data_IF_518104384238
#
_entry.id   IF_518104384238
#
_cell.length_a   1.000
_cell.length_b   1.000
_cell.length_c   1.000
_cell.angle_alpha   90.00
_cell.angle_beta   90.00
_cell.angle_gamma   90.00
#
_symmetry.space_group_name_H-M   'P 1'
#
loop_
_entity.id
_entity.type
_entity.pdbx_description
1 polymer ?
#
# COMPACT_ATOMS: atom_id res chain seq x y z
N UNK A 1 -24.12 -27.79 -14.05
CA UNK A 1 -24.29 -26.49 -14.05
C UNK A 1 -23.40 -26.38 -15.25
N UNK A 2 -23.16 -24.89 -16.29
CA UNK A 2 -22.51 -24.95 -17.31
C UNK A 2 -21.57 -23.54 -16.46
N UNK A 3 -20.03 -24.11 -16.54
CA UNK A 3 -19.34 -23.10 -16.37
C UNK A 3 -19.27 -22.37 -17.40
N UNK A 4 -20.03 -21.27 -17.65
CA UNK A 4 -20.20 -19.48 -18.43
C UNK A 4 -18.39 -19.64 -18.31
N UNK A 5 -17.41 -19.38 -19.34
CA UNK A 5 -16.18 -19.02 -19.19
C UNK A 5 -16.41 -17.86 -19.72
N UNK A 6 -16.12 -16.76 -18.35
CA UNK A 6 -16.48 -15.53 -18.56
C UNK A 6 -15.38 -15.24 -19.77
N UNK A 7 -15.15 -14.92 -20.47
CA UNK A 7 -14.41 -14.51 -21.69
C UNK A 7 -14.21 -12.99 -21.57
N UNK A 8 -13.23 -12.66 -21.30
CA UNK A 8 -12.64 -10.88 -20.14
C UNK A 8 -12.33 -10.51 -21.69
N UNK A 9 -12.55 -9.34 -22.61
CA UNK A 9 -12.30 -8.48 -23.49
C UNK A 9 -10.38 -8.29 -23.29
N UNK A 10 -9.50 -8.47 -24.08
CA UNK A 10 -8.31 -8.01 -24.49
C UNK A 10 -8.49 -6.63 -24.08
N UNK A 11 -7.27 -6.20 -23.40
CA UNK A 11 -7.04 -4.39 -23.22
C UNK A 11 -8.10 -3.23 -23.10
N UNK A 12 -8.75 -3.29 -22.94
CA UNK A 12 -9.13 -1.97 -22.62
C UNK A 12 -8.10 -0.74 -22.49
N UNK A 13 -8.27 0.07 -23.22
CA UNK A 13 -7.25 1.28 -23.79
C UNK A 13 -7.50 1.98 -22.55
N UNK A 14 -5.80 2.53 -21.72
CA UNK A 14 -5.72 2.79 -20.57
C UNK A 14 -6.18 4.61 -20.61
N UNK A 15 -7.41 4.58 -19.21
CA UNK A 15 -7.78 5.88 -19.56
C UNK A 15 -6.84 6.93 -19.63
N UNK A 16 -7.10 7.80 -19.94
CA UNK A 16 -5.88 9.35 -20.22
C UNK A 16 -5.78 9.70 -18.91
N UNK A 17 -4.66 10.43 -18.04
CA UNK A 17 -4.05 10.49 -16.84
C UNK A 17 -5.51 11.60 -16.30
N UNK A 18 -5.48 12.88 -17.32
CA UNK A 18 -6.16 13.88 -17.16
C UNK A 18 -7.82 13.30 -16.69
N UNK A 19 -8.52 12.69 -17.71
CA UNK A 19 -9.85 12.02 -17.46
C UNK A 19 -9.60 11.24 -16.21
N UNK A 20 -8.46 10.11 -16.04
CA UNK A 20 -8.81 9.67 -14.94
C UNK A 20 -8.96 10.52 -13.09
N UNK A 21 -7.97 11.31 -13.54
CA UNK A 21 -7.61 12.99 -12.51
C UNK A 21 -8.70 13.24 -12.24
N UNK A 22 -9.49 13.74 -13.32
CA UNK A 22 -11.25 14.34 -13.23
C UNK A 22 -12.22 13.04 -12.78
N UNK A 23 -12.10 11.87 -12.89
CA UNK A 23 -13.14 11.21 -12.68
C UNK A 23 -12.47 10.99 -10.69
N UNK A 24 -11.24 10.58 -10.65
CA UNK A 24 -10.79 10.82 -9.10
C UNK A 24 -11.08 12.05 -8.42
N UNK A 25 -11.39 13.14 -8.98
CA UNK A 25 -11.17 14.53 -7.93
C UNK A 25 -13.28 14.57 -8.04
N UNK A 26 -14.03 13.85 -8.33
CA UNK A 26 -15.55 13.75 -8.43
C UNK A 26 -15.76 12.87 -7.80
N UNK A 27 -14.80 11.71 -7.37
CA UNK A 27 -15.39 10.36 -6.64
C UNK A 27 -15.25 9.00 -7.44
N UNK A 28 -15.28 9.55 -8.51
CA UNK A 28 -16.01 8.23 -9.35
C UNK A 28 -14.69 7.35 -10.20
N UNK A 29 -14.13 6.94 -8.31
CA UNK A 29 -12.74 5.63 -8.49
C UNK A 29 -13.20 4.50 -7.55
N UNK A 30 -12.57 3.89 -7.81
CA UNK A 30 -12.77 2.51 -6.76
C UNK A 30 -12.49 2.61 -5.49
N UNK A 31 -13.39 2.62 -4.50
CA UNK A 31 -13.63 2.70 -2.81
C UNK A 31 -13.59 4.59 -2.68
N UNK A 32 -14.04 4.97 -3.94
CA UNK A 32 -13.74 6.61 -3.76
C UNK A 32 -15.73 6.58 -2.71
N UNK A 33 -15.61 8.17 -2.29
CA UNK A 33 -14.75 9.88 -2.35
C UNK A 33 -13.43 9.25 -1.36
N UNK A 34 -12.24 9.32 -1.80
CA UNK A 34 -11.02 9.08 -1.21
C UNK A 34 -11.20 10.16 -0.01
N UNK A 35 -11.69 11.00 -0.05
CA UNK A 35 -11.10 12.10 1.02
C UNK A 35 -12.68 11.52 2.36
N UNK A 36 -13.74 11.43 2.32
CA UNK A 36 -14.48 10.75 2.94
C UNK A 36 -13.71 9.45 3.00
N UNK A 37 -13.45 8.51 2.45
CA UNK A 37 -13.18 7.21 3.06
C UNK A 37 -11.45 7.53 3.78
N UNK A 38 -10.69 8.42 3.55
CA UNK A 38 -9.65 8.43 4.76
C UNK A 38 -10.35 9.44 6.09
N UNK A 39 -11.35 10.04 6.04
CA UNK A 39 -11.83 11.01 7.12
C UNK A 39 -12.34 9.90 8.15
N UNK A 40 -13.17 8.93 7.24
CA UNK A 40 -14.31 8.23 8.27
C UNK A 40 -12.96 7.00 9.15
N UNK A 41 -11.79 6.82 8.73
CA UNK A 41 -10.70 5.78 9.44
C UNK A 41 -9.89 6.49 10.09
N UNK A 42 -9.80 8.04 9.92
CA UNK A 42 -9.26 9.02 10.67
C UNK A 42 -10.11 9.06 12.15
N UNK A 43 -11.18 9.53 11.60
CA UNK A 43 -12.21 9.47 13.00
C UNK A 43 -12.65 8.12 13.71
N UNK A 44 -12.64 6.98 12.79
CA UNK A 44 -12.75 5.68 14.17
C UNK A 44 -11.62 5.74 14.86
N UNK A 45 -10.50 5.99 14.36
CA UNK A 45 -8.84 5.89 14.99
C UNK A 45 -8.98 6.86 16.08
N UNK A 46 -9.77 7.71 15.98
CA UNK A 46 -9.76 8.77 17.71
C UNK A 46 -10.50 8.21 18.63
N UNK A 47 -11.70 7.33 17.68
CA UNK A 47 -12.57 7.08 18.47
C UNK A 47 -12.51 5.65 19.73
N UNK A 48 -11.74 4.89 18.74
CA UNK A 48 -11.07 3.69 19.03
C UNK A 48 -9.74 3.18 18.90
N UNK A 49 -8.53 3.79 19.81
CA UNK A 49 -7.40 4.27 19.64
C UNK A 49 -6.77 3.03 19.44
N UNK A 50 -7.34 1.89 20.43
CA UNK A 50 -6.84 0.06 20.79
C UNK A 50 -7.50 -0.55 19.04
N UNK A 51 -7.99 -0.17 18.84
CA UNK A 51 -8.78 -0.92 17.84
C UNK A 51 -8.33 -0.95 16.06
N UNK A 52 -8.14 0.57 16.43
CA UNK A 52 -7.55 1.01 14.98
C UNK A 52 -6.25 2.41 14.40
N UNK A 53 -5.53 1.69 13.90
CA UNK A 53 -4.31 2.39 13.95
C UNK A 53 -4.02 3.02 12.53
N UNK A 54 -4.63 4.73 12.73
CA UNK A 54 -3.80 5.07 11.08
C UNK A 54 -2.90 5.78 11.39
N UNK A 55 -1.81 5.38 9.95
CA UNK A 55 -0.64 6.39 9.71
C UNK A 55 -0.93 6.78 8.61
N UNK A 56 0.25 7.77 8.24
CA UNK A 56 0.65 8.49 6.68
C UNK A 56 1.89 7.67 6.42
N UNK A 57 1.88 7.52 4.94
CA UNK A 57 2.81 7.10 4.07
C UNK A 57 4.01 7.76 4.45
N UNK A 58 4.04 9.09 4.83
CA UNK A 58 5.08 10.20 4.75
C UNK A 58 5.75 10.09 5.90
N UNK A 59 4.71 10.03 6.90
CA UNK A 59 5.49 9.71 8.21
C UNK A 59 6.12 8.10 8.63
N UNK A 60 5.84 6.83 7.53
CA UNK A 60 6.14 5.66 7.48
C UNK A 60 7.72 5.97 6.75
N UNK A 61 7.53 6.66 5.67
CA UNK A 61 9.11 6.97 4.97
C UNK A 61 10.12 7.82 6.14
N UNK A 62 9.86 9.08 6.93
CA UNK A 62 10.61 9.73 7.42
C UNK A 62 10.98 9.08 8.49
N UNK A 63 10.31 8.14 9.06
CA UNK A 63 11.05 7.76 10.58
C UNK A 63 10.67 5.95 10.71
N UNK A 64 11.00 4.90 9.62
CA UNK A 64 10.73 3.98 9.35
C UNK A 64 10.14 3.41 10.73
N UNK A 65 11.78 3.75 11.70
CA UNK A 65 12.11 3.22 13.06
C UNK A 65 10.72 3.38 14.27
N UNK A 66 10.55 4.10 14.00
CA UNK A 66 9.50 4.60 15.17
C UNK A 66 7.87 3.99 14.68
N UNK A 67 7.80 4.19 13.44
CA UNK A 67 6.47 3.66 12.97
C UNK A 67 6.37 1.69 13.00
N UNK A 68 7.30 0.99 12.64
CA UNK A 68 7.37 -0.39 12.86
C UNK A 68 7.27 -0.31 14.67
N UNK A 69 7.82 0.49 15.71
CA UNK A 69 7.51 0.16 16.76
C UNK A 69 6.08 0.40 17.47
N UNK A 70 5.96 1.10 16.85
CA UNK A 70 4.74 1.96 17.21
C UNK A 70 3.25 0.61 16.53
N UNK A 71 3.53 0.16 15.16
CA UNK A 71 2.88 -1.01 14.99
C UNK A 71 2.73 -2.29 15.95
N UNK A 72 4.26 -2.88 16.29
CA UNK A 72 4.53 -3.98 17.12
C UNK A 72 3.41 -3.32 18.61
N UNK A 73 3.42 -2.56 19.33
CA UNK A 73 3.10 -2.23 20.78
C UNK A 73 1.06 -2.27 20.04
N UNK A 74 0.72 -2.06 19.17
CA UNK A 74 -0.07 -1.51 18.93
C UNK A 74 -0.78 -3.15 18.36
N UNK A 75 -0.30 -4.32 18.09
CA UNK A 75 -0.20 -5.56 17.65
C UNK A 75 -0.31 -6.31 19.35
N UNK A 76 0.05 -5.58 20.20
CA UNK A 76 0.26 -6.27 21.44
C UNK A 76 1.72 -7.34 21.75
N UNK A 77 2.32 -7.06 20.90
CA UNK A 77 3.78 -7.19 20.65
C UNK A 77 4.86 -6.58 20.93
N UNK A 78 5.39 -5.46 21.88
CA UNK A 78 6.16 -4.69 21.49
C UNK A 78 7.27 -5.06 21.68
N UNK A 79 8.67 -5.09 21.02
CA UNK A 79 9.99 -4.95 20.80
C UNK A 79 10.64 -4.85 22.03
N UNK A 80 11.01 -5.97 22.56
CA UNK A 80 12.17 -5.96 24.10
C UNK A 80 13.30 -5.36 23.57
N UNK A 81 13.88 -4.78 25.21
CA UNK A 81 15.37 -3.89 24.82
C UNK A 81 15.99 -4.83 24.12
N UNK A 82 16.13 -6.04 24.46
CA UNK A 82 17.55 -7.12 24.19
C UNK A 82 17.16 -6.94 22.34
N UNK A 83 15.82 -7.19 22.10
CA UNK A 83 15.27 -7.33 20.21
C UNK A 83 16.08 -5.80 19.83
N UNK A 84 15.54 -4.73 20.24
CA UNK A 84 16.20 -2.97 20.04
C UNK A 84 17.52 -3.14 19.96
N UNK A 85 18.24 -3.52 20.77
CA UNK A 85 20.06 -3.86 20.98
C UNK A 85 20.49 -4.76 19.83
N UNK A 86 19.74 -6.30 20.08
CA UNK A 86 20.13 -7.14 18.60
C UNK A 86 19.96 -5.96 17.24
N UNK A 87 19.35 -4.74 17.44
CA UNK A 87 19.03 -4.65 15.78
C UNK A 87 17.96 -5.45 14.94
N UNK A 88 16.86 -6.43 15.93
CA UNK A 88 15.75 -6.54 15.05
C UNK A 88 14.37 -5.88 14.47
N UNK A 89 14.64 -4.13 14.80
CA UNK A 89 13.88 -3.48 13.99
C UNK A 89 14.28 -3.15 12.59
N UNK A 90 15.48 -3.04 13.28
CA UNK A 90 16.17 -2.77 11.86
C UNK A 90 16.04 -3.26 10.63
N UNK A 91 16.22 -4.98 11.23
CA UNK A 91 16.31 -6.32 10.06
C UNK A 91 15.04 -6.20 9.63
N UNK A 92 13.79 -5.80 10.68
CA UNK A 92 12.28 -5.94 10.06
C UNK A 92 12.04 -4.70 8.96
N UNK A 93 12.63 -3.78 8.75
CA UNK A 93 12.85 -2.60 8.08
C UNK A 93 13.35 -3.00 7.07
N UNK A 94 14.40 -3.21 7.31
CA UNK A 94 15.42 -3.90 6.06
C UNK A 94 14.25 -4.97 4.91
N UNK A 95 13.87 -6.08 5.73
CA UNK A 95 13.20 -6.93 4.73
C UNK A 95 11.56 -6.53 4.07
N UNK A 96 10.89 -5.29 4.70
CA UNK A 96 10.14 -4.78 4.32
C UNK A 96 10.51 -3.74 3.46
N UNK A 97 11.88 -3.09 3.11
CA UNK A 97 11.90 -2.00 2.30
C UNK A 97 11.69 -2.19 0.88
N UNK A 98 11.56 -1.08 0.38
CA UNK A 98 10.67 -1.22 -0.83
C UNK A 98 11.53 -1.99 -1.87
N UNK A 99 12.91 -1.49 -1.75
CA UNK A 99 14.15 -2.22 -2.53
C UNK A 99 14.67 -3.56 -2.18
N UNK A 100 14.00 -4.31 -1.13
CA UNK A 100 14.17 -5.69 -1.02
C UNK A 100 12.95 -6.12 -1.64
N UNK A 101 11.84 -5.97 -1.42
CA UNK A 101 10.57 -6.69 -2.15
C UNK A 101 10.90 -6.52 -3.20
N UNK A 102 11.06 -5.30 -3.94
CA UNK A 102 11.24 -5.25 -5.64
C UNK A 102 12.33 -6.16 -6.24
N UNK A 103 13.08 -6.68 -5.17
CA UNK A 103 14.27 -7.49 -5.81
C UNK A 103 13.76 -8.78 -5.83
N UNK A 104 13.22 -9.04 -5.09
CA UNK A 104 12.62 -10.42 -4.89
C UNK A 104 12.36 -11.19 -5.45
N UNK A 105 12.53 -12.13 -6.48
CA UNK A 105 12.28 -13.15 -7.81
C UNK A 105 10.42 -13.43 -8.04
N UNK A 106 10.17 -13.52 -6.88
CA UNK A 106 8.64 -13.26 -6.87
C UNK A 106 7.82 -12.26 -7.21
N UNK A 107 8.18 -11.46 -7.02
CA UNK A 107 7.64 -9.73 -7.30
C UNK A 107 8.25 -9.58 -8.71
N UNK A 108 9.46 -9.75 -9.37
CA UNK A 108 9.69 -9.87 -10.58
C UNK A 108 9.63 -10.26 -11.58
N UNK A 109 8.74 -11.99 -11.20
CA UNK A 109 7.82 -12.57 -12.36
C UNK A 109 6.88 -13.20 -12.05
N UNK A 110 6.31 -12.81 -10.43
CA UNK A 110 5.14 -13.40 -10.25
C UNK A 110 4.03 -12.68 -10.75
N UNK A 111 2.62 -13.19 -10.37
CA UNK A 111 1.32 -12.56 -10.80
C UNK A 111 0.33 -12.65 -9.94
N UNK A 112 -0.27 -11.29 -9.42
CA UNK A 112 -1.09 -10.64 -8.33
C UNK A 112 -2.44 -11.97 -8.19
N UNK A 113 -2.53 -12.26 -9.46
CA UNK A 113 -3.60 -13.48 -9.68
C UNK A 113 -3.51 -14.74 -11.13
N UNK A 114 -3.13 -16.09 -11.02
CA UNK A 114 -3.48 -16.37 -12.04
C UNK A 114 -3.97 -15.74 -13.43
N UNK A 115 -4.86 -15.24 -13.34
CA UNK A 115 -5.70 -14.57 -14.30
C UNK A 115 -5.57 -13.41 -14.69
N UNK A 116 -4.77 -12.38 -13.85
CA UNK A 116 -4.39 -11.43 -14.32
C UNK A 116 -3.37 -11.00 -15.08
N UNK A 117 -3.61 -10.13 -15.99
CA UNK A 117 -2.37 -10.07 -16.78
C UNK A 117 -1.07 -8.85 -16.35
N UNK A 118 -1.54 -8.32 -14.71
CA UNK A 118 -0.94 -7.58 -13.80
C UNK A 118 0.60 -8.84 -13.32
N UNK A 119 1.60 -8.52 -13.35
CA UNK A 119 2.74 -8.83 -12.91
C UNK A 119 2.59 -8.32 -11.60
N UNK A 120 3.40 -9.22 -10.46
CA UNK A 120 3.67 -8.86 -9.16
C UNK A 120 4.73 -7.04 -9.04
N UNK A 121 5.82 -6.62 -10.49
CA UNK A 121 6.70 -6.12 -10.39
C UNK A 121 5.66 -4.53 -10.34
N UNK A 122 4.73 -4.72 -10.85
CA UNK A 122 3.53 -3.55 -11.26
C UNK A 122 3.24 -2.77 -9.95
N UNK A 123 3.56 -4.05 -8.71
CA UNK A 123 3.22 -2.97 -7.41
C UNK A 123 4.11 -2.03 -6.93
N UNK A 124 5.20 -2.59 -7.15
CA UNK A 124 6.57 -1.63 -6.84
C UNK A 124 7.04 -0.27 -7.75
N UNK A 125 6.39 0.86 -7.57
CA UNK A 125 6.72 2.10 -8.60
C UNK A 125 7.11 3.20 -7.02
N UNK A 126 8.10 3.54 -7.26
CA UNK A 126 8.28 4.31 -6.14
C UNK A 126 8.87 6.17 -6.70
N UNK A 127 7.94 6.56 -6.16
CA UNK A 127 8.48 7.93 -6.09
C UNK A 127 7.58 8.58 -5.20
N UNK A 128 8.28 9.23 -3.98
CA UNK A 128 7.24 10.77 -3.35
C UNK A 128 7.09 11.29 -4.92
N UNK A 129 6.67 12.51 -4.14
CA UNK A 129 6.03 13.34 -4.99
C UNK A 129 6.07 13.39 -6.90
N UNK A 130 5.81 12.55 -7.00
CA UNK A 130 6.17 12.16 -8.64
C UNK A 130 4.86 12.65 -9.23
N UNK A 131 4.27 13.28 -8.80
CA UNK A 131 2.71 14.18 -9.14
C UNK A 131 3.16 15.17 -9.84
N UNK A 132 4.40 15.77 -9.27
CA UNK A 132 5.09 17.13 -9.58
C UNK A 132 5.24 16.35 -11.57
N UNK A 133 5.70 15.44 -11.81
CA UNK A 133 6.11 15.25 -13.44
C UNK A 133 5.27 15.16 -14.25
N UNK A 134 3.92 15.19 -13.71
CA UNK A 134 2.61 14.97 -14.68
C UNK A 134 2.22 15.87 -15.23
N UNK A 135 2.57 16.97 -15.27
CA UNK A 135 2.47 18.34 -16.15
C UNK A 135 2.11 18.46 -17.73
#
# INVERSE_FOLDING_TARGET
>A
MRHSRVHRPQSVEPIPFTKAFEMFCEGNCPYGPIWEHVLKYWEESQRRPEKVLFLKYEEMLEDPRRIVKRLADFMGRPFSPEEEKEGVVEEVIKLCSFDKLKSLEVNRTGKLHPDFVQTNDSLFRCCLACWKDKR
#
